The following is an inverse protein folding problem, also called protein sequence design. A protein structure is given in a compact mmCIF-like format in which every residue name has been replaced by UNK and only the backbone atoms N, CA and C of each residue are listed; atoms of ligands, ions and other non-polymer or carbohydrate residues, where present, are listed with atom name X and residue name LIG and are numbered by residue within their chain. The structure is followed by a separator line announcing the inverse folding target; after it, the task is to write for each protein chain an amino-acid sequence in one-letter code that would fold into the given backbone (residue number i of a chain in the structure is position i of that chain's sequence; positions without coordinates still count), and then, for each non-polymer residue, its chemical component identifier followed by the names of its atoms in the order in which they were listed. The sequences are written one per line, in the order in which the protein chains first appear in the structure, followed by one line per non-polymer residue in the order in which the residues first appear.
data_IF_102939306865
#
_entry.id   IF_102939306865
#
_cell.length_a   1.000
_cell.length_b   1.000
_cell.length_c   1.000
_cell.angle_alpha   90.00
_cell.angle_beta   90.00
_cell.angle_gamma   90.00
#
_symmetry.space_group_name_H-M   'P 1'
#
loop_
_entity.id
_entity.type
_entity.pdbx_description
1 polymer ?
#
# COMPACT_ATOMS: atom_id res chain seq x y z
N UNK A 1 -6.91 -15.00 8.18
CA UNK A 1 -7.71 -13.55 8.30
C UNK A 1 -8.12 -13.39 6.66
N UNK A 2 -9.27 -11.90 6.94
CA UNK A 2 -10.31 -12.16 5.47
C UNK A 2 -9.20 -10.72 5.17
N UNK A 3 -7.87 -10.56 5.69
CA UNK A 3 -7.01 -8.92 5.39
C UNK A 3 -6.61 -9.46 4.53
N UNK A 4 -5.59 -8.08 3.52
CA UNK A 4 -4.58 -8.47 2.89
C UNK A 4 -3.95 -7.22 2.75
N UNK A 5 -2.10 -6.89 2.46
CA UNK A 5 -1.61 -6.18 2.99
C UNK A 5 -0.78 -6.16 1.54
N UNK A 6 -0.99 -4.90 1.13
CA UNK A 6 0.24 -3.99 -0.15
C UNK A 6 1.33 -3.35 0.73
N UNK A 7 2.29 -3.70 0.69
CA UNK A 7 3.52 -3.63 1.45
C UNK A 7 4.66 -3.11 0.15
N UNK A 8 4.90 -1.58 -0.14
CA UNK A 8 5.54 -0.59 -0.68
C UNK A 8 6.90 -0.37 -0.64
N UNK A 9 8.10 -0.45 -1.44
CA UNK A 9 9.41 -0.44 -1.45
C UNK A 9 10.45 -0.73 -2.60
N UNK A 10 10.64 0.90 -3.08
CA UNK A 10 11.16 0.34 -4.43
C UNK A 10 12.65 -0.48 -4.08
N UNK A 11 13.22 -0.96 -3.44
CA UNK A 11 14.32 -1.77 -3.64
C UNK A 11 13.87 -3.08 -3.03
N UNK A 12 12.97 -3.04 -1.86
CA UNK A 12 12.95 -4.21 -0.60
C UNK A 12 13.72 -4.69 -0.12
N UNK A 13 14.53 -3.79 -0.18
CA UNK A 13 15.38 -4.14 1.03
C UNK A 13 15.72 -3.80 2.42
N UNK A 14 15.18 -2.76 2.78
CA UNK A 14 15.15 -2.34 3.89
C UNK A 14 14.45 -3.38 5.39
N UNK A 15 15.16 -2.95 6.27
CA UNK A 15 14.58 -4.20 7.19
C UNK A 15 12.94 -4.26 7.83
N UNK A 16 12.61 -2.96 7.55
CA UNK A 16 11.49 -2.85 8.21
C UNK A 16 10.16 -3.30 6.93
N UNK A 17 10.33 -3.18 5.70
CA UNK A 17 8.64 -3.33 4.89
C UNK A 17 9.17 -5.38 4.88
N UNK A 18 10.81 -5.61 4.44
CA UNK A 18 10.75 -7.06 4.88
C UNK A 18 10.09 -7.66 6.04
N UNK A 19 10.92 -7.09 7.61
CA UNK A 19 10.26 -7.86 8.91
C UNK A 19 8.82 -7.61 8.50
N UNK A 20 7.95 -6.89 8.20
CA UNK A 20 5.97 -6.64 7.79
C UNK A 20 5.67 -7.40 7.29
N UNK A 21 6.21 -7.89 5.76
CA UNK A 21 6.11 -8.95 5.08
C UNK A 21 5.87 -10.23 5.76
N UNK A 22 7.58 -10.31 6.05
CA UNK A 22 7.43 -11.94 7.12
C UNK A 22 6.43 -11.98 7.86
N UNK A 23 6.09 -11.05 8.41
CA UNK A 23 4.95 -11.46 9.87
C UNK A 23 3.70 -11.37 9.34
N UNK A 24 3.12 -10.92 8.33
CA UNK A 24 2.21 -11.23 7.52
C UNK A 24 1.75 -12.24 6.87
N UNK A 25 3.18 -12.85 6.24
CA UNK A 25 2.94 -14.12 5.66
C UNK A 25 3.04 -14.96 6.75
N UNK A 26 3.65 -14.93 7.68
CA UNK A 26 3.36 -16.12 9.09
C UNK A 26 1.88 -16.03 9.72
N UNK A 27 1.32 -15.30 9.23
CA UNK A 27 0.03 -14.86 10.13
C UNK A 27 -0.83 -15.21 9.12
N UNK A 28 -0.42 -15.27 7.71
CA UNK A 28 -1.62 -15.93 6.71
C UNK A 28 -2.24 -14.83 6.09
N UNK A 29 -1.81 -14.00 6.00
CA UNK A 29 -1.99 -12.40 5.60
C UNK A 29 -1.55 -12.53 4.19
N UNK A 30 -2.34 -12.06 3.19
CA UNK A 30 -2.08 -12.56 1.73
C UNK A 30 -0.90 -10.81 1.58
N UNK A 31 0.24 -11.08 0.67
CA UNK A 31 1.06 -9.80 0.95
C UNK A 31 1.15 -9.81 -0.58
N UNK A 32 0.79 -8.52 -1.11
CA UNK A 32 1.09 -8.10 -2.20
C UNK A 32 2.67 -7.35 -2.31
N UNK A 33 3.84 -7.47 -3.01
CA UNK A 33 4.99 -6.43 -2.77
C UNK A 33 4.66 -5.32 -4.18
N UNK A 34 4.98 -3.95 -4.03
CA UNK A 34 4.94 -2.95 -4.59
C UNK A 34 6.52 -2.46 -4.76
N UNK A 35 7.31 -2.77 -6.03
CA UNK A 35 8.65 -2.89 -6.28
C UNK A 35 9.47 -2.25 -7.37
N UNK A 36 10.30 -1.93 -7.35
CA UNK A 36 11.30 -1.61 -8.88
C UNK A 36 11.96 -2.95 -8.94
N UNK A 37 11.55 -3.67 -9.93
CA UNK A 37 11.86 -4.86 -10.30
C UNK A 37 13.42 -4.98 -10.45
N UNK A 38 13.84 -4.22 -11.07
CA UNK A 38 15.16 -4.20 -11.67
C UNK A 38 16.46 -3.55 -10.65
N UNK A 39 15.57 -2.89 -10.00
CA UNK A 39 16.53 -1.82 -8.39
C UNK A 39 16.47 -3.12 -7.46
N UNK A 40 15.49 -3.63 -7.01
CA UNK A 40 15.27 -4.62 -6.33
C UNK A 40 16.50 -5.70 -6.04
N UNK A 41 16.34 -6.96 -7.93
CA UNK A 41 17.05 -7.37 -7.83
C UNK A 41 18.98 -6.29 -7.57
N UNK A 42 19.19 -5.44 -8.40
CA UNK A 42 20.58 -5.13 -8.60
C UNK A 42 21.33 -4.56 -6.81
N UNK A 43 20.08 -4.56 -5.82
CA UNK A 43 20.34 -4.14 -4.68
C UNK A 43 20.51 -4.72 -3.78
N UNK A 44 21.40 -4.86 -2.46
CA UNK A 44 21.58 -5.63 -1.50
C UNK A 44 20.68 -5.68 -0.11
N UNK A 45 19.99 -6.60 0.01
CA UNK A 45 19.38 -6.66 1.63
C UNK A 45 19.88 -5.96 2.46
N UNK A 46 19.42 -5.17 3.51
CA UNK A 46 19.82 -4.92 4.43
C UNK A 46 19.27 -6.02 5.74
N UNK A 47 19.04 -6.89 5.74
CA UNK A 47 18.75 -8.06 6.91
C UNK A 47 20.38 -9.48 6.79
N UNK A 48 20.78 -10.08 7.82
CA UNK A 48 21.34 -10.61 8.07
C UNK A 48 21.20 -12.38 6.97
N UNK A 49 19.99 -12.57 6.40
CA UNK A 49 19.27 -13.61 5.94
C UNK A 49 19.45 -13.44 4.69
N UNK A 50 19.90 -11.96 4.01
CA UNK A 50 20.33 -11.76 2.76
C UNK A 50 18.55 -11.42 1.77
N UNK A 51 17.54 -11.82 2.51
CA UNK A 51 15.85 -11.87 2.02
C UNK A 51 15.46 -10.53 2.02
N UNK A 52 14.86 -10.63 0.70
CA UNK A 52 14.01 -8.78 0.03
C UNK A 52 12.75 -9.22 0.59
N UNK A 53 11.90 -8.04 0.54
CA UNK A 53 10.24 -7.71 0.48
C UNK A 53 9.79 -8.88 -0.57
N UNK A 54 10.31 -9.27 -1.09
CA UNK A 54 9.88 -10.02 -2.75
C UNK A 54 9.94 -12.20 -2.29
N UNK A 55 10.71 -12.29 -1.18
CA UNK A 55 10.61 -12.99 -0.84
C UNK A 55 9.69 -13.91 0.33
N UNK A 56 8.76 -12.60 0.46
CA UNK A 56 7.89 -12.96 1.43
C UNK A 56 6.20 -12.56 1.39
N UNK A 57 6.57 -11.64 -0.08
CA UNK A 57 5.65 -11.95 -1.04
C UNK A 57 4.55 -12.84 -1.98
N UNK A 58 3.57 -12.77 -1.49
CA UNK A 58 2.45 -13.87 -2.88
C UNK A 58 2.13 -13.46 -4.20
N UNK A 59 2.34 -12.12 -4.10
CA UNK A 59 2.73 -11.34 -5.61
C UNK A 59 3.12 -10.29 -5.59
N UNK A 60 3.64 -9.93 -6.68
CA UNK A 60 5.13 -8.63 -7.00
C UNK A 60 4.64 -8.07 -7.68
N UNK A 61 4.09 -6.82 -7.99
CA UNK A 61 4.26 -5.36 -8.54
C UNK A 61 5.25 -4.33 -8.82
N UNK A 62 5.61 -4.28 -10.38
CA UNK A 62 6.84 -3.79 -10.38
C UNK A 62 6.20 -2.56 -10.82
N UNK A 63 6.74 -1.41 -10.17
CA UNK A 63 6.66 -0.29 -11.40
C UNK A 63 7.32 0.41 -12.67
N UNK A 64 8.22 -0.24 -13.03
CA UNK A 64 8.72 -0.32 -14.16
C UNK A 64 9.85 1.05 -14.36
N UNK A 65 10.10 1.20 -12.82
CA UNK A 65 11.46 2.24 -13.06
C UNK A 65 12.98 1.22 -13.12
N UNK A 66 13.75 1.81 -13.39
CA UNK A 66 15.01 1.79 -14.08
C UNK A 66 15.85 0.95 -12.89
N UNK A 67 16.89 0.78 -12.69
CA UNK A 67 17.78 0.77 -11.86
C UNK A 67 18.52 1.88 -11.36
N UNK A 68 18.74 1.86 -9.73
CA UNK A 68 18.57 3.35 -9.20
C UNK A 68 17.28 4.13 -9.09
N UNK A 69 16.44 3.98 -9.74
CA UNK A 69 15.12 4.84 -9.52
C UNK A 69 15.45 5.95 -10.02
N UNK A 70 15.75 6.66 -11.37
CA UNK A 70 16.20 7.96 -12.09
C UNK A 70 16.24 7.27 -13.40
N UNK A 71 15.36 8.40 -14.34
CA UNK A 71 15.12 8.06 -15.45
C UNK A 71 16.05 9.03 -16.74
N UNK A 72 16.24 10.32 -16.35
CA UNK A 72 16.70 11.83 -16.91
C UNK A 72 18.15 11.84 -17.17
N UNK A 73 19.35 11.64 -17.47
CA UNK A 73 20.11 12.32 -17.82
C UNK A 73 20.21 13.31 -18.43
N UNK A 74 21.05 14.47 -17.95
CA UNK A 74 21.11 15.46 -17.89
C UNK A 74 22.66 16.14 -18.01
N UNK A 75 23.13 16.73 -19.37
CA UNK A 75 24.25 17.07 -20.29
C UNK A 75 25.23 17.60 -19.03
N UNK A 76 26.91 17.12 -18.65
CA UNK A 76 27.41 17.50 -17.37
C UNK A 76 26.62 17.18 -15.99
N UNK A 77 25.66 16.18 -15.59
CA UNK A 77 25.36 15.89 -14.47
C UNK A 77 26.15 14.42 -14.49
N UNK A 78 26.83 14.68 -13.27
CA UNK A 78 27.38 12.70 -13.15
C UNK A 78 26.10 11.56 -13.04
N UNK A 79 25.53 11.53 -12.36
CA UNK A 79 23.93 10.77 -11.91
C UNK A 79 22.61 11.20 -12.50
N UNK A 80 22.13 10.57 -13.38
CA UNK A 80 20.40 10.60 -13.78
C UNK A 80 20.00 10.99 -12.19
N UNK A 81 18.30 11.84 -12.54
CA UNK A 81 17.89 12.53 -11.94
C UNK A 81 16.19 11.91 -12.29
N UNK A 82 15.60 12.03 -11.74
CA UNK A 82 13.67 11.69 -11.76
C UNK A 82 13.33 10.57 -11.50
N UNK A 83 13.04 10.02 -10.47
CA UNK A 83 12.58 9.27 -9.80
C UNK A 83 11.32 8.25 -10.53
N UNK A 84 11.27 7.51 -11.27
CA UNK A 84 10.26 6.54 -12.02
C UNK A 84 9.49 5.88 -11.41
N UNK A 85 9.56 5.45 -10.17
CA UNK A 85 8.55 4.82 -8.85
C UNK A 85 7.82 5.13 -8.30
N UNK A 86 7.30 6.38 -8.06
CA UNK A 86 6.57 7.21 -8.23
C UNK A 86 5.44 7.47 -8.45
N UNK A 87 5.95 7.85 -10.37
CA UNK A 87 4.46 7.55 -11.14
C UNK A 87 4.44 6.23 -11.62
N UNK A 88 5.18 5.30 -11.88
CA UNK A 88 4.53 3.92 -12.05
C UNK A 88 4.11 3.84 -10.88
N UNK A 89 4.02 3.61 -9.61
CA UNK A 89 3.41 3.68 -8.72
C UNK A 89 2.13 4.01 -8.28
N UNK A 90 2.17 5.34 -9.05
CA UNK A 90 0.84 5.72 -8.27
C UNK A 90 -0.17 5.82 -9.54
N UNK A 91 0.32 5.10 -10.50
CA UNK A 91 0.09 4.36 -11.91
C UNK A 91 -0.98 3.30 -11.63
N UNK A 92 -0.44 2.26 -11.16
CA UNK A 92 -0.62 0.44 -10.72
C UNK A 92 -1.56 1.11 -9.33
N UNK A 93 -1.34 2.01 -8.42
CA UNK A 93 -2.08 2.16 -6.98
C UNK A 93 -3.72 2.70 -7.85
N UNK A 94 -3.92 2.84 -9.03
CA UNK A 94 -4.56 3.84 -9.22
C UNK A 94 -5.47 2.49 -10.42
N UNK A 95 -4.61 1.53 -10.66
CA UNK A 95 -5.45 0.92 -11.89
C UNK A 95 -5.99 -0.19 -10.58
N UNK A 96 -5.37 -0.10 -9.26
CA UNK A 96 -6.06 -1.39 -8.47
C UNK A 96 -7.24 -0.73 -7.71
N UNK A 97 -7.27 0.75 -7.63
CA UNK A 97 -8.22 0.71 -6.88
C UNK A 97 -9.73 1.47 -8.46
N UNK A 98 -9.09 1.30 -9.31
CA UNK A 98 -10.39 1.16 -9.75
C UNK A 98 -10.87 -0.45 -10.58
N UNK A 99 -10.19 -1.30 -10.32
CA UNK A 99 -10.55 -2.37 -10.57
C UNK A 99 -11.00 -3.07 -9.25
N UNK A 100 -10.42 -2.99 -8.38
CA UNK A 100 -11.32 -3.34 -7.03
C UNK A 100 -12.69 -1.92 -7.09
N UNK A 101 -12.94 -1.05 -7.73
CA UNK A 101 -14.41 -0.42 -7.71
C UNK A 101 -15.33 -1.22 -8.17
N UNK A 102 -14.69 -1.56 -9.43
CA UNK A 102 -15.53 -2.16 -10.81
C UNK A 102 -16.08 -3.78 -9.85
N UNK A 103 -14.74 -4.72 -9.42
CA UNK A 103 -15.30 -6.04 -8.45
C UNK A 103 -16.34 -5.97 -8.15
N UNK A 104 -15.96 -4.87 -7.34
CA UNK A 104 -17.51 -4.70 -5.79
C UNK A 104 -18.24 -4.18 -6.49
N UNK A 105 -18.62 -3.52 -7.18
CA UNK A 105 -20.17 -3.06 -8.15
C UNK A 105 -20.20 -3.66 -8.54
N UNK A 106 -20.02 -4.46 -9.42
CA UNK A 106 -20.33 -5.94 -10.70
C UNK A 106 -20.75 -7.27 -8.88
N UNK A 107 -20.06 -7.24 -7.51
CA UNK A 107 -20.56 -7.96 -6.84
C UNK A 107 -22.01 -7.30 -5.88
N UNK A 108 -22.10 -6.69 -6.27
CA UNK A 108 -23.52 -6.05 -5.21
C UNK A 108 -23.17 -5.29 -4.36
N UNK A 109 -21.81 -4.66 -4.41
CA UNK A 109 -21.06 -3.98 -2.91
C UNK A 109 -20.30 -2.80 -3.64
N UNK A 110 -20.54 -1.82 -4.13
CA UNK A 110 -19.90 -0.65 -4.50
C UNK A 110 -19.64 -0.22 -3.51
N UNK A 111 -17.94 0.07 -2.87
CA UNK A 111 -17.32 1.01 -2.43
C UNK A 111 -17.52 2.48 -2.13
N UNK A 112 -17.53 2.95 -0.92
CA UNK A 112 -17.52 3.98 -0.83
C UNK A 112 -16.23 5.21 -1.22
N UNK A 113 -16.85 6.07 -1.98
CA UNK A 113 -15.61 6.95 -2.77
C UNK A 113 -15.71 8.18 -2.51
N UNK A 114 -14.49 8.92 -2.06
CA UNK A 114 -15.21 10.55 -2.69
C UNK A 114 -14.74 11.08 -3.83
N UNK A 115 -15.76 12.05 -3.67
CA UNK A 115 -15.88 12.52 -5.05
C UNK A 115 -15.96 14.34 -4.72
N UNK A 116 -15.41 14.67 -5.63
CA UNK A 116 -15.02 16.11 -5.50
C UNK A 116 -16.29 16.82 -5.57
N UNK A 117 -16.68 18.10 -5.20
CA UNK A 117 -17.68 19.22 -5.57
C UNK A 117 -18.00 19.64 -7.13
N UNK A 118 -16.72 19.53 -7.63
CA UNK A 118 -16.99 20.07 -8.89
C UNK A 118 -17.58 18.67 -9.86
N UNK A 119 -17.87 17.38 -9.41
CA UNK A 119 -18.85 16.02 -9.95
C UNK A 119 -19.98 16.26 -9.28
N UNK A 120 -20.40 16.78 -7.95
CA UNK A 120 -21.17 15.84 -7.21
C UNK A 120 -21.89 17.72 -6.36
N UNK A 121 -21.15 18.82 -6.39
CA UNK A 121 -21.93 19.74 -5.60
C UNK A 121 -21.14 19.56 -4.21
N UNK A 122 -21.02 20.56 -4.12
CA UNK A 122 -20.50 20.15 -2.40
C UNK A 122 -21.43 20.26 -1.06
N UNK A 123 -22.42 19.88 -1.35
CA UNK A 123 -22.99 19.41 -0.10
C UNK A 123 -22.68 17.63 0.07
N UNK A 124 -23.43 17.44 -1.59
CA UNK A 124 -23.23 15.73 -1.94
C UNK A 124 -21.51 15.25 -1.45
N UNK A 125 -20.80 16.11 -1.70
CA UNK A 125 -19.14 15.74 -1.63
C UNK A 125 -18.88 15.90 -0.50
N UNK A 126 -19.39 16.12 0.73
CA UNK A 126 -19.05 16.37 2.11
C UNK A 126 -20.06 15.09 2.30
N UNK A 127 -21.43 14.81 2.10
CA UNK A 127 -22.00 13.54 2.89
C UNK A 127 -21.35 12.46 2.01
N UNK A 128 -20.42 12.61 0.93
CA UNK A 128 -19.56 11.18 0.43
C UNK A 128 -18.41 11.19 1.34
N UNK A 129 -17.84 11.80 1.55
CA UNK A 129 -16.39 12.19 2.55
C UNK A 129 -16.70 11.77 3.86
N UNK A 130 -17.92 12.20 4.79
CA UNK A 130 -18.59 11.87 5.98
C UNK A 130 -18.76 10.29 5.69
N UNK A 131 -19.29 9.96 5.18
CA UNK A 131 -19.86 8.48 5.22
C UNK A 131 -18.81 7.31 5.02
N UNK A 132 -17.84 7.62 3.93
CA UNK A 132 -17.22 7.00 4.13
C UNK A 132 -15.71 7.10 5.10
N UNK A 133 -15.43 8.10 6.55
CA UNK A 133 -14.45 8.47 7.09
C UNK A 133 -15.43 7.69 8.15
N UNK A 134 -17.23 7.37 8.38
CA UNK A 134 -17.52 6.76 9.27
C UNK A 134 -17.38 5.07 9.15
N UNK A 135 -17.47 4.68 7.84
CA UNK A 135 -16.81 3.68 7.93
C UNK A 135 -15.28 2.97 8.07
N UNK A 136 -14.59 4.18 7.73
CA UNK A 136 -12.93 3.58 8.12
C UNK A 136 -13.18 3.60 9.27
N UNK A 137 -14.18 4.30 10.31
CA UNK A 137 -13.91 4.88 12.30
C UNK A 137 -14.48 3.56 12.37
N UNK A 138 -15.70 2.88 11.79
CA UNK A 138 -16.01 1.31 12.42
C UNK A 138 -15.18 -0.01 12.48
N UNK A 139 -14.73 0.65 10.80
CA UNK A 139 -13.43 -0.26 10.30
C UNK A 139 -12.24 -0.34 11.57
N UNK A 140 -11.68 0.40 12.01
CA UNK A 140 -10.63 1.02 12.79
C UNK A 140 -10.87 0.64 14.23
N UNK A 141 -11.82 0.89 14.68
CA UNK A 141 -12.26 0.67 16.05
C UNK A 141 -12.11 -0.73 16.61
N UNK A 142 -12.28 -1.63 15.42
CA UNK A 142 -12.07 -3.26 15.82
C UNK A 142 -10.61 -3.58 16.27
N UNK A 143 -9.79 -2.25 15.52
CA UNK A 143 -8.41 -3.03 15.60
C UNK A 143 -8.15 -2.39 17.16
N UNK A 144 -8.38 -1.01 17.38
CA UNK A 144 -8.21 -0.66 18.80
C UNK A 144 -9.00 -1.57 20.04
N UNK A 145 -9.96 -2.21 19.69
CA UNK A 145 -10.90 -3.00 20.88
C UNK A 145 -9.94 -3.11 22.10
N UNK A 146 -8.78 -4.36 21.43
CA UNK A 146 -8.35 -4.84 22.15
C UNK A 146 -6.42 -4.71 22.24
N UNK A 147 -6.19 -3.86 21.98
CA UNK A 147 -5.00 -3.08 22.21
C UNK A 147 -4.81 -2.55 23.91
N UNK A 148 -3.38 -2.75 23.76
CA UNK A 148 -2.67 -2.34 25.30
C UNK A 148 -2.90 -2.89 26.31
N UNK A 149 -2.95 -2.86 27.92
CA UNK A 149 -2.72 -3.67 28.77
C UNK A 149 -4.08 -3.26 29.28
N UNK A 150 -4.85 -4.37 29.72
CA UNK A 150 -6.05 -3.97 30.60
C UNK A 150 -6.52 -3.24 32.02
N UNK A 151 -6.94 -2.32 32.12
CA UNK A 151 -7.25 -1.46 32.90
C UNK A 151 -8.82 -1.79 33.51
N UNK A 152 -8.83 -1.02 34.63
CA UNK A 152 -10.27 -0.83 35.32
C UNK A 152 -11.36 -0.07 34.40
N UNK A 153 -10.97 0.49 33.52
CA UNK A 153 -11.54 1.08 32.26
C UNK A 153 -12.12 -0.34 31.23
N UNK A 154 -11.18 -1.09 31.13
CA UNK A 154 -11.27 -2.06 30.20
C UNK A 154 -13.05 -3.43 30.62
N UNK A 155 -13.33 -3.34 31.76
CA UNK A 155 -13.94 -4.17 32.33
C UNK A 155 -14.85 -3.85 32.81
N UNK A 156 -15.26 -2.64 32.05
CA UNK A 156 -16.48 -1.75 31.81
C UNK A 156 -17.35 -1.74 30.68
N UNK A 157 -17.19 -2.79 29.99
CA UNK A 157 -18.42 -2.74 28.20
C UNK A 157 -18.55 -4.03 28.38
#
# INVERSE_FOLDING_TARGET
SQDTALVISSSGTNIVPVEMAEIFQKNGIKVVALVTKEHSEASSSKRTDGKKLTDFADLVLDTGAPVGDAMVTVDGLDTPVSPGSTVGGAAIVNCLKAETAQLLTQAGRPPKVLSAAAVVGSERAVELFEAAYDEHAHRLAKMYQQVGIPSYVSDSF
#
